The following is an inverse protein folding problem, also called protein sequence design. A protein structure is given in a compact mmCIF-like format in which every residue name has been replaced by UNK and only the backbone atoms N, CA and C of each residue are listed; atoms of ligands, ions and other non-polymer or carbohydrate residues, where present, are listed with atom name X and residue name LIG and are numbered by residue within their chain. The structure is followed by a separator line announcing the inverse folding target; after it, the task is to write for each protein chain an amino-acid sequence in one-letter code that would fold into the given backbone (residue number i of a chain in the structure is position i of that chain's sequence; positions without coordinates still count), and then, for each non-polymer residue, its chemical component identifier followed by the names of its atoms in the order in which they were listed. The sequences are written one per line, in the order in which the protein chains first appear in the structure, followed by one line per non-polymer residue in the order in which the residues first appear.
data_IF_286303453282
#
_entry.id   IF_286303453282
#
_cell.length_a   1.000
_cell.length_b   1.000
_cell.length_c   1.000
_cell.angle_alpha   90.00
_cell.angle_beta   90.00
_cell.angle_gamma   90.00
#
_symmetry.space_group_name_H-M   'P 1'
#
loop_
_entity.id
_entity.type
_entity.pdbx_description
1 polymer ?
#
# COMPACT_ATOMS: atom_id res chain seq x y z
N UNK A 1 4.70 4.74 17.97
CA UNK A 1 3.25 3.90 18.65
C UNK A 1 2.84 4.78 19.19
N UNK A 2 3.14 5.51 20.29
CA UNK A 2 2.42 6.38 21.10
C UNK A 2 1.71 7.07 20.23
N UNK A 3 2.15 7.67 20.01
CA UNK A 3 1.66 9.06 18.63
C UNK A 3 0.72 8.54 17.76
N UNK A 4 0.47 7.23 17.40
CA UNK A 4 -0.92 6.75 16.88
C UNK A 4 -2.13 6.65 17.56
N UNK A 5 -2.42 6.70 18.71
CA UNK A 5 -2.92 6.77 19.89
C UNK A 5 -3.57 8.32 19.61
N UNK A 6 -3.23 8.95 18.84
CA UNK A 6 -3.83 10.42 18.92
C UNK A 6 -5.07 9.96 17.74
N UNK A 7 -5.42 9.56 17.01
CA UNK A 7 -5.89 9.15 15.76
C UNK A 7 -6.91 8.46 16.57
N UNK A 8 -8.38 8.95 16.01
CA UNK A 8 -9.50 7.71 16.20
C UNK A 8 -9.67 6.71 15.73
N UNK A 9 -8.75 6.56 14.60
CA UNK A 9 -8.39 5.23 13.58
C UNK A 9 -7.04 5.26 12.88
N UNK A 10 -6.55 3.71 13.16
CA UNK A 10 -5.44 3.92 12.03
C UNK A 10 -5.82 2.89 11.33
N UNK A 11 -5.39 2.96 10.26
CA UNK A 11 -5.46 1.96 9.21
C UNK A 11 -4.17 1.36 8.64
N UNK A 12 -4.26 -0.01 7.78
CA UNK A 12 -3.00 -0.99 7.65
C UNK A 12 -3.44 -1.38 6.30
N UNK A 13 -2.12 -1.93 5.69
CA UNK A 13 -2.40 -2.40 3.80
C UNK A 13 -3.39 -3.85 4.19
N UNK A 14 -2.32 -4.58 4.82
CA UNK A 14 -2.73 -6.14 4.96
C UNK A 14 -2.85 -6.16 6.54
N UNK A 15 -3.26 -7.73 6.98
CA UNK A 15 -3.45 -7.94 8.29
C UNK A 15 -2.24 -8.04 9.08
N UNK A 16 -1.39 -8.93 7.71
CA UNK A 16 -0.19 -8.93 8.54
C UNK A 16 0.45 -7.75 9.45
N UNK A 17 0.39 -6.44 7.88
CA UNK A 17 0.96 -5.02 9.24
C UNK A 17 -0.05 -4.74 10.39
N UNK A 18 -1.00 -4.49 10.59
CA UNK A 18 -1.91 -5.22 12.05
C UNK A 18 -1.47 -5.96 12.72
N UNK A 19 -1.44 -7.38 12.82
CA UNK A 19 -0.29 -8.29 13.77
C UNK A 19 0.63 -7.58 13.97
N UNK A 20 1.22 -7.13 13.16
CA UNK A 20 2.71 -6.56 13.33
C UNK A 20 3.16 -5.12 14.52
N UNK A 21 2.23 -4.32 13.87
CA UNK A 21 1.58 -3.64 14.76
C UNK A 21 1.35 -3.89 16.56
N UNK A 22 0.57 -4.53 16.72
CA UNK A 22 -0.32 -5.14 17.86
C UNK A 22 1.21 -6.30 18.67
N UNK A 23 2.04 -6.87 17.84
CA UNK A 23 3.12 -7.31 18.09
C UNK A 23 4.24 -6.14 18.77
N UNK A 24 4.14 -5.19 18.33
CA UNK A 24 5.08 -4.11 18.88
C UNK A 24 4.72 -3.19 19.75
N UNK A 25 3.07 -3.19 20.20
CA UNK A 25 2.71 -2.85 21.15
C UNK A 25 2.93 -3.60 22.58
N UNK A 26 2.48 -5.17 22.46
CA UNK A 26 2.74 -5.73 23.57
C UNK A 26 3.96 -6.26 23.73
N UNK A 27 5.00 -6.46 22.96
CA UNK A 27 6.91 -6.47 22.80
C UNK A 27 7.05 -4.94 23.78
N UNK A 28 6.52 -3.71 23.71
CA UNK A 28 7.04 -2.46 24.40
C UNK A 28 6.41 -2.54 25.26
N UNK A 29 5.22 -3.39 26.01
CA UNK A 29 4.20 -2.98 26.86
C UNK A 29 3.95 -1.60 26.74
N UNK A 30 2.94 -1.38 25.47
CA UNK A 30 2.47 0.03 25.63
C UNK A 30 0.92 -0.21 25.17
N UNK A 31 0.73 -1.19 25.14
CA UNK A 31 -1.39 -1.27 24.88
C UNK A 31 -1.21 -2.31 24.26
N UNK A 32 -2.13 -2.42 23.77
CA UNK A 32 -2.81 -3.99 23.34
C UNK A 32 -4.26 -3.54 22.38
N UNK A 33 -4.09 -4.35 21.12
CA UNK A 33 -5.35 -4.93 20.45
C UNK A 33 -6.10 -5.46 20.19
N UNK A 34 -7.17 -5.33 20.68
CA UNK A 34 -8.58 -6.66 20.84
C UNK A 34 -9.47 -6.87 19.80
N UNK A 35 -10.07 -7.99 19.96
CA UNK A 35 -10.20 -8.80 19.04
C UNK A 35 -11.52 -8.03 17.81
N UNK A 36 -11.71 -7.03 18.43
CA UNK A 36 -13.09 -6.16 17.67
C UNK A 36 -12.24 -4.76 17.11
N UNK A 37 -11.17 -5.38 16.96
CA UNK A 37 -10.36 -4.30 16.45
C UNK A 37 -9.97 -2.66 17.21
N UNK A 38 -10.70 -2.71 18.60
CA UNK A 38 -10.51 -1.78 19.51
C UNK A 38 -8.78 -1.69 19.78
N UNK A 39 -8.19 -0.75 20.25
CA UNK A 39 -6.87 -0.61 20.59
C UNK A 39 -6.72 0.64 21.74
N UNK A 40 -6.15 0.10 23.05
CA UNK A 40 -5.76 0.40 24.13
C UNK A 40 -4.17 0.73 24.29
N UNK A 41 -3.83 2.13 24.31
CA UNK A 41 -2.10 2.37 24.24
C UNK A 41 -2.63 3.60 25.26
N UNK A 42 -1.37 3.71 26.27
CA UNK A 42 -1.18 4.06 27.50
C UNK A 42 -3.35 5.21 28.08
N UNK A 43 -3.74 4.44 28.05
CA UNK A 43 -5.17 4.96 28.16
C UNK A 43 -5.91 5.21 27.35
N UNK A 44 -5.55 5.94 25.85
CA UNK A 44 -6.33 6.07 25.06
C UNK A 44 -6.59 4.91 23.80
N UNK A 45 -7.98 5.52 23.87
CA UNK A 45 -8.78 4.17 22.83
C UNK A 45 -8.88 4.89 21.35
N UNK A 46 -8.47 3.66 20.30
CA UNK A 46 -8.99 4.37 19.09
C UNK A 46 -9.13 2.45 18.47
N UNK A 47 -9.68 3.08 16.90
CA UNK A 47 -9.83 1.64 16.42
C UNK A 47 -8.69 1.62 15.52
N UNK A 48 -8.37 -0.06 14.94
CA UNK A 48 -7.44 -0.33 13.71
C UNK A 48 -8.38 -0.77 12.72
N UNK A 49 -7.57 -0.80 11.39
CA UNK A 49 -8.68 -1.44 10.21
C UNK A 49 -7.38 -2.14 9.07
N UNK A 50 -7.64 -2.53 8.48
CA UNK A 50 -6.97 -3.21 6.85
C UNK A 50 -7.98 -2.09 6.19
N UNK A 51 -7.28 -1.45 5.23
CA UNK A 51 -7.84 -0.65 4.04
C UNK A 51 -6.88 -0.81 3.16
N UNK A 52 -7.06 -1.79 2.20
CA UNK A 52 -6.15 -1.94 1.24
C UNK A 52 -6.23 -1.22 0.30
N UNK A 53 -5.07 -0.21 -0.40
CA UNK A 53 -5.23 1.14 -1.09
C UNK A 53 -5.42 0.48 -2.54
N UNK A 54 -6.47 0.91 -3.59
CA UNK A 54 -6.51 0.28 -4.84
C UNK A 54 -6.09 1.30 -5.93
N UNK A 55 -6.96 1.04 -7.06
CA UNK A 55 -6.63 2.31 -8.39
C UNK A 55 -8.13 2.08 -8.71
N UNK A 56 -8.08 3.21 -10.03
CA UNK A 56 -9.28 3.34 -10.55
C UNK A 56 -9.10 2.44 -11.88
N UNK A 57 -9.30 1.32 -11.19
CA UNK A 57 -8.96 0.19 -13.03
C UNK A 57 -10.12 0.44 -14.28
N UNK A 58 -10.59 1.22 -13.97
CA UNK A 58 -11.55 1.50 -15.22
C UNK A 58 -11.11 3.12 -16.09
N UNK A 59 -10.46 3.73 -14.77
CA UNK A 59 -10.10 5.25 -15.47
C UNK A 59 -8.58 4.69 -16.23
N UNK A 60 -7.86 3.89 -15.67
CA UNK A 60 -6.34 2.97 -16.34
C UNK A 60 -6.44 2.50 -17.53
N UNK A 61 -7.73 1.43 -17.62
CA UNK A 61 -8.00 0.57 -18.88
C UNK A 61 -8.08 1.92 -19.83
N UNK A 62 -9.16 2.83 -19.79
CA UNK A 62 -9.35 4.00 -20.52
C UNK A 62 -8.23 4.65 -21.43
N UNK A 63 -7.67 5.31 -19.76
CA UNK A 63 -6.03 5.58 -20.14
C UNK A 63 -5.02 5.06 -21.05
N UNK A 64 -4.95 3.41 -21.17
CA UNK A 64 -4.14 2.67 -21.49
C UNK A 64 -4.70 2.54 -23.05
N UNK A 65 -5.86 2.45 -23.69
CA UNK A 65 -6.46 2.15 -24.88
C UNK A 65 -5.91 3.44 -25.58
N UNK A 66 -6.27 4.68 -24.92
CA UNK A 66 -5.73 5.99 -25.41
C UNK A 66 -4.45 6.06 -25.72
N UNK A 67 -3.46 5.77 -25.10
CA UNK A 67 -2.21 6.00 -25.32
C UNK A 67 -1.11 4.85 -26.05
N UNK A 68 -2.47 3.64 -26.73
CA UNK A 68 -1.92 3.17 -28.45
C UNK A 68 -1.80 3.87 -29.31
N UNK A 69 -2.53 5.12 -28.85
CA UNK A 69 -2.75 5.94 -30.52
C UNK A 69 -1.56 6.88 -30.50
N UNK A 70 -0.48 6.61 -29.68
CA UNK A 70 0.51 8.05 -29.42
C UNK A 70 1.47 7.07 -30.48
N UNK A 71 1.96 8.16 -30.99
CA UNK A 71 3.35 7.95 -32.07
C UNK A 71 4.61 7.60 -31.96
N UNK A 72 4.93 8.18 -30.68
CA UNK A 72 5.79 7.95 -29.88
C UNK A 72 6.15 6.90 -29.39
N UNK A 73 4.94 5.53 -28.22
CA UNK A 73 4.89 5.13 -28.22
C UNK A 73 4.93 3.94 -28.88
N UNK A 74 4.57 4.04 -30.23
CA UNK A 74 4.26 3.26 -30.89
C UNK A 74 5.50 2.96 -32.02
N UNK A 75 6.18 4.08 -31.71
CA UNK A 75 7.60 4.02 -32.28
C UNK A 75 8.90 3.71 -31.35
N UNK A 76 8.39 3.70 -30.08
CA UNK A 76 9.34 2.96 -29.00
C UNK A 76 9.02 1.27 -29.19
N UNK A 77 7.68 0.71 -29.20
CA UNK A 77 7.37 -0.14 -29.24
C UNK A 77 7.83 -1.20 -30.59
N UNK A 78 7.73 -0.24 -31.81
CA UNK A 78 8.22 -1.08 -33.22
C UNK A 78 10.16 -1.33 -32.72
N UNK A 79 10.73 -0.46 -32.03
CA UNK A 79 12.00 -1.03 -31.88
C UNK A 79 12.30 -2.15 -30.55
N UNK A 80 11.20 -2.72 -29.96
CA UNK A 80 11.72 -3.73 -29.33
C UNK A 80 10.42 -4.80 -30.34
N UNK A 81 10.25 -5.08 -31.16
CA UNK A 81 9.50 -6.00 -32.39
C UNK A 81 10.23 -6.83 -32.48
N UNK A 82 10.34 -8.21 -32.25
CA UNK A 82 11.22 -9.60 -32.18
C UNK A 82 11.84 -9.88 -30.47
N UNK A 83 11.49 -9.26 -29.70
CA UNK A 83 12.10 -9.38 -28.36
C UNK A 83 11.29 -9.44 -27.28
N UNK A 84 11.71 -10.15 -26.55
CA UNK A 84 10.55 -9.96 -25.22
C UNK A 84 11.17 -8.93 -24.62
N UNK A 85 10.18 -8.67 -24.04
CA UNK A 85 10.00 -7.22 -23.12
C UNK A 85 9.99 -7.55 -21.99
N UNK A 86 10.68 -7.28 -20.64
CA UNK A 86 10.50 -6.70 -19.74
C UNK A 86 10.25 -5.35 -19.24
N UNK A 87 9.38 -4.94 -18.66
CA UNK A 87 9.19 -3.07 -18.36
C UNK A 87 9.04 -3.53 -16.36
N UNK A 88 9.85 -2.85 -15.72
CA UNK A 88 9.86 -2.26 -14.20
C UNK A 88 9.53 -0.67 -14.20
N UNK A 89 8.85 -0.22 -13.65
CA UNK A 89 8.55 1.08 -12.86
C UNK A 89 8.44 1.01 -11.70
N UNK A 90 9.94 1.44 -11.21
CA UNK A 90 9.88 1.63 -9.70
C UNK A 90 10.61 2.86 -9.68
N UNK A 91 10.79 3.53 -8.10
CA UNK A 91 11.09 4.54 -7.85
C UNK A 91 12.55 3.69 -7.22
N UNK A 92 13.79 4.88 -7.20
CA UNK A 92 14.82 4.24 -7.35
C UNK A 92 15.08 4.75 -5.25
N UNK A 93 14.35 3.67 -4.77
CA UNK A 93 14.68 3.01 -3.59
C UNK A 93 15.43 2.23 -2.96
N UNK A 94 15.65 1.46 -1.80
CA UNK A 94 16.35 0.18 -1.63
C UNK A 94 15.10 -0.97 -0.68
N UNK A 95 14.17 -0.06 -0.83
CA UNK A 95 12.69 -0.81 -0.67
C UNK A 95 11.95 -1.47 -2.09
N UNK A 96 12.63 -1.56 -3.54
CA UNK A 96 12.58 -2.21 -4.31
C UNK A 96 13.75 -2.62 -5.01
N UNK A 97 13.91 -3.61 -5.45
CA UNK A 97 15.54 -4.89 -5.82
C UNK A 97 15.02 -6.21 -5.26
#
# INVERSE_FOLDING_TARGET
LEALSFYDLVGFQTDDDLDNFAECLRRRNLGRLMKDRSCLVKGREFRCGVFPIGIDTAKFESLAELATRDGDLQEAYKRTAGCDVAIGVDRLDYSKG
#
